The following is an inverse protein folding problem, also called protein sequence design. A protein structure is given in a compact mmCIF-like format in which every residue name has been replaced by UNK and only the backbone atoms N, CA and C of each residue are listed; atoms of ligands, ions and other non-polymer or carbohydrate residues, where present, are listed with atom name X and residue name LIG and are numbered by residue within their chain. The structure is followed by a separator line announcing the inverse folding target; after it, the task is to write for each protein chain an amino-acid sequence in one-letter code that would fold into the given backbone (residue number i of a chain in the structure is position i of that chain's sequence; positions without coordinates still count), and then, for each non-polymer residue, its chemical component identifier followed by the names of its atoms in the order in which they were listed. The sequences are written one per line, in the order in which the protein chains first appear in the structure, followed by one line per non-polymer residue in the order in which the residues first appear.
data_IF_540409192095
#
_entry.id   IF_540409192095
#
_cell.length_a   1.000
_cell.length_b   1.000
_cell.length_c   1.000
_cell.angle_alpha   90.00
_cell.angle_beta   90.00
_cell.angle_gamma   90.00
#
_symmetry.space_group_name_H-M   'P 1'
#
loop_
_entity.id
_entity.type
_entity.pdbx_description
1 polymer ?
#
# COMPACT_ATOMS: atom_id res chain seq x y z
N UNK A 1 10.19 11.66 -33.12
CA UNK A 1 10.48 11.20 -32.04
C UNK A 1 10.91 9.55 -31.92
N UNK A 2 11.97 9.51 -31.11
CA UNK A 2 12.32 8.37 -31.02
C UNK A 2 11.34 7.24 -29.55
N UNK A 3 11.26 6.29 -30.33
CA UNK A 3 10.17 5.46 -29.98
C UNK A 3 11.45 4.23 -29.22
N UNK A 4 11.27 3.90 -27.92
CA UNK A 4 11.96 2.92 -27.07
C UNK A 4 10.97 1.79 -27.12
N UNK A 5 10.97 0.22 -27.22
CA UNK A 5 10.05 -0.72 -27.11
C UNK A 5 11.28 -1.61 -26.00
N UNK A 6 10.74 -1.37 -24.55
CA UNK A 6 11.20 -2.18 -23.34
C UNK A 6 9.87 -3.86 -23.36
N UNK A 7 10.44 -4.74 -22.93
CA UNK A 7 10.19 -5.96 -22.87
C UNK A 7 10.09 -6.02 -21.53
N UNK A 8 8.78 -6.59 -20.80
CA UNK A 8 8.73 -7.26 -19.85
C UNK A 8 7.35 -7.70 -19.03
N UNK A 9 7.83 -9.00 -17.84
CA UNK A 9 6.17 -9.72 -17.72
C UNK A 9 5.12 -8.91 -17.15
N UNK A 10 5.75 -7.83 -16.25
CA UNK A 10 4.77 -7.17 -15.26
C UNK A 10 5.06 -5.46 -15.12
N UNK A 11 4.12 -5.03 -15.91
CA UNK A 11 4.03 -3.51 -15.90
C UNK A 11 3.76 -2.35 -14.86
N UNK A 12 4.04 -2.01 -14.29
CA UNK A 12 3.38 -1.15 -13.24
C UNK A 12 3.50 0.35 -13.36
N UNK A 13 1.81 1.17 -13.50
CA UNK A 13 1.70 2.15 -13.56
C UNK A 13 2.03 2.77 -12.49
N UNK A 14 2.77 4.05 -11.91
CA UNK A 14 3.28 4.68 -10.78
C UNK A 14 4.05 4.16 -9.75
N UNK A 15 4.53 5.09 -9.24
CA UNK A 15 5.92 4.75 -8.49
C UNK A 15 5.38 4.99 -6.70
N UNK A 16 4.66 5.45 -6.47
CA UNK A 16 3.59 5.66 -5.14
C UNK A 16 3.99 4.62 -4.14
N UNK A 17 3.57 4.35 -3.46
CA UNK A 17 3.47 3.07 -2.34
C UNK A 17 3.29 1.88 -2.74
N UNK A 18 1.64 2.06 -3.49
CA UNK A 18 1.14 0.63 -4.06
C UNK A 18 1.73 0.14 -5.29
N UNK A 19 2.63 1.21 -5.77
CA UNK A 19 3.39 0.71 -7.21
C UNK A 19 4.66 0.04 -6.52
N UNK A 20 5.08 0.31 -5.79
CA UNK A 20 6.16 0.29 -5.25
C UNK A 20 6.22 -1.11 -3.79
N UNK A 21 4.86 -1.08 -3.18
CA UNK A 21 4.87 -2.02 -2.62
C UNK A 21 4.60 -3.66 -3.61
N UNK A 22 3.66 -3.39 -4.82
CA UNK A 22 3.79 -4.57 -5.61
C UNK A 22 5.16 -4.99 -6.50
N UNK A 23 5.53 -3.95 -6.84
CA UNK A 23 6.96 -4.30 -7.09
C UNK A 23 7.61 -5.39 -6.43
N UNK A 24 7.98 -4.78 -5.50
CA UNK A 24 8.26 -5.51 -4.03
C UNK A 24 7.60 -6.91 -3.80
N UNK A 25 6.00 -7.24 -3.85
CA UNK A 25 5.79 -8.11 -3.92
C UNK A 25 5.83 -9.10 -4.69
N UNK A 26 6.01 -8.71 -6.14
CA UNK A 26 6.11 -9.64 -7.20
C UNK A 26 8.00 -10.10 -7.61
N UNK A 27 8.49 -9.21 -7.03
CA UNK A 27 10.20 -9.61 -6.85
C UNK A 27 10.53 -10.41 -6.23
N UNK A 28 9.73 -10.69 -4.89
CA UNK A 28 10.08 -11.53 -3.71
C UNK A 28 9.51 -13.03 -4.14
N UNK A 29 8.30 -12.50 -5.02
CA UNK A 29 7.55 -14.16 -4.71
C UNK A 29 7.56 -14.97 -6.27
N UNK A 30 8.80 -14.09 -7.29
CA UNK A 30 8.48 -14.75 -8.64
C UNK A 30 9.85 -14.02 -9.01
N UNK A 31 9.89 -15.17 -10.06
CA UNK A 31 11.60 -14.52 -11.07
C UNK A 31 10.89 -13.46 -12.55
N UNK A 32 9.52 -12.93 -12.30
CA UNK A 32 9.42 -12.10 -12.77
C UNK A 32 9.90 -10.94 -13.06
N UNK A 33 10.01 -10.43 -14.67
CA UNK A 33 10.50 -9.09 -14.65
C UNK A 33 9.63 -7.88 -14.49
N UNK A 34 10.05 -6.87 -13.33
CA UNK A 34 8.80 -6.14 -13.48
C UNK A 34 9.45 -4.38 -14.48
N UNK A 35 8.92 -3.67 -14.47
CA UNK A 35 9.26 -2.43 -14.76
C UNK A 35 8.02 -1.79 -14.16
N UNK A 36 8.52 -0.27 -13.52
CA UNK A 36 7.77 0.81 -12.68
C UNK A 36 7.88 1.87 -13.53
N UNK A 37 6.98 2.16 -14.22
CA UNK A 37 7.00 3.44 -15.06
C UNK A 37 6.20 4.69 -14.08
N UNK A 38 6.70 5.69 -13.31
CA UNK A 38 6.88 7.01 -12.59
C UNK A 38 6.95 8.39 -13.77
N UNK A 39 5.72 8.86 -13.61
CA UNK A 39 5.89 10.26 -14.34
C UNK A 39 6.55 11.08 -13.75
N UNK A 40 7.04 11.26 -12.48
CA UNK A 40 7.80 12.52 -11.82
C UNK A 40 8.78 11.81 -11.06
N UNK A 41 9.10 11.37 -10.20
CA UNK A 41 10.36 11.01 -9.78
C UNK A 41 10.16 9.83 -8.51
N UNK A 42 10.60 8.72 -8.77
CA UNK A 42 10.38 7.73 -7.61
C UNK A 42 10.77 7.89 -6.35
N UNK A 43 11.96 8.75 -6.33
CA UNK A 43 12.07 8.98 -4.31
C UNK A 43 10.95 9.74 -4.09
N UNK A 44 10.09 10.68 -4.54
CA UNK A 44 9.45 12.04 -4.15
C UNK A 44 7.90 11.38 -4.87
N UNK A 45 7.94 10.77 -5.39
CA UNK A 45 6.17 10.13 -6.18
C UNK A 45 4.75 10.03 -5.06
N UNK A 46 3.94 9.98 -5.00
CA UNK A 46 2.80 9.82 -4.21
C UNK A 46 3.22 10.39 -2.96
N UNK A 47 1.40 10.26 -2.32
CA UNK A 47 1.29 11.01 -1.31
C UNK A 47 1.72 10.88 0.26
N UNK A 48 2.73 9.59 0.47
CA UNK A 48 3.49 9.45 1.47
C UNK A 48 4.95 10.49 1.42
N UNK A 49 5.21 10.69 0.06
CA UNK A 49 6.29 11.72 -0.22
C UNK A 49 5.73 13.39 -0.21
N UNK A 50 4.25 13.41 -0.52
CA UNK A 50 3.88 14.89 0.17
C UNK A 50 3.72 14.93 1.62
N UNK A 51 3.60 14.40 2.25
CA UNK A 51 3.78 14.52 3.63
C UNK A 51 2.16 13.62 4.05
N UNK A 52 1.38 12.73 3.97
CA UNK A 52 1.28 11.78 4.41
C UNK A 52 1.92 11.19 5.34
N UNK A 53 1.13 11.12 6.75
CA UNK A 53 2.49 10.42 7.77
C UNK A 53 1.34 9.83 8.87
N UNK A 54 0.20 9.25 8.51
CA UNK A 54 -0.71 8.23 9.15
C UNK A 54 -1.22 6.98 8.64
N UNK A 55 -1.26 6.25 9.28
CA UNK A 55 -1.91 5.03 8.54
C UNK A 55 -3.00 4.91 9.62
N UNK A 56 -3.89 4.45 8.43
CA UNK A 56 -5.34 3.89 9.00
C UNK A 56 -5.40 2.29 9.09
N UNK A 57 -5.47 1.93 10.02
CA UNK A 57 -5.07 0.35 10.26
C UNK A 57 -5.77 0.12 11.75
N UNK A 58 -5.99 -0.94 12.11
CA UNK A 58 -6.35 -1.29 13.40
C UNK A 58 -5.22 -2.43 14.23
N UNK A 59 -4.28 -2.30 14.15
CA UNK A 59 -3.45 -2.66 14.88
C UNK A 59 -3.33 -3.01 16.42
N UNK A 60 -4.28 -2.43 16.68
CA UNK A 60 -4.14 -1.89 18.45
C UNK A 60 -4.76 -3.51 18.84
N UNK A 61 -4.50 -3.77 20.16
CA UNK A 61 -4.76 -5.16 20.54
C UNK A 61 -6.46 -5.34 20.70
N UNK A 62 -6.72 -6.46 20.79
CA UNK A 62 -8.55 -6.60 20.70
C UNK A 62 -9.23 -6.17 19.27
N UNK A 63 -8.87 -5.44 18.60
CA UNK A 63 -9.60 -4.58 17.29
C UNK A 63 -9.49 -5.79 15.90
N UNK A 64 -10.49 -6.23 15.52
CA UNK A 64 -10.51 -7.00 14.60
C UNK A 64 -10.49 -6.64 12.70
N UNK A 65 -10.81 -6.95 11.69
CA UNK A 65 -10.69 -6.51 10.67
C UNK A 65 -12.23 -5.86 10.31
N UNK A 66 -13.04 -6.36 10.95
CA UNK A 66 -14.53 -5.56 10.98
C UNK A 66 -14.50 -4.62 11.61
N UNK A 67 -14.09 -4.43 12.53
CA UNK A 67 -13.98 -2.59 12.77
C UNK A 67 -13.54 -1.48 12.15
N UNK A 68 -12.40 -1.94 11.52
CA UNK A 68 -12.37 -1.30 10.08
C UNK A 68 -13.20 -0.96 9.02
N UNK A 69 -13.52 -1.92 8.88
CA UNK A 69 -14.91 -1.64 7.73
C UNK A 69 -15.97 -0.96 8.16
N UNK A 70 -16.74 -1.13 9.69
CA UNK A 70 -17.62 -0.44 10.06
C UNK A 70 -16.98 1.26 10.54
N UNK A 71 -15.86 0.92 10.64
CA UNK A 71 -15.91 2.67 10.73
C UNK A 71 -15.54 3.03 9.13
N UNK A 72 -14.68 2.78 8.12
CA UNK A 72 -15.07 3.26 7.13
C UNK A 72 -16.02 3.43 6.24
N UNK A 73 -17.17 2.59 6.56
CA UNK A 73 -18.32 2.82 6.21
C UNK A 73 -19.00 3.78 6.68
N UNK A 74 -19.15 4.02 7.90
CA UNK A 74 -19.53 5.29 8.97
C UNK A 74 -19.10 6.56 8.12
N UNK A 75 -17.59 6.70 7.94
CA UNK A 75 -17.04 7.59 7.34
C UNK A 75 -17.21 8.30 6.00
N UNK A 76 -17.42 7.32 5.55
CA UNK A 76 -17.87 7.70 4.39
C UNK A 76 -19.82 7.54 3.65
N UNK A 77 -20.59 7.97 4.89
CA UNK A 77 -21.89 7.84 4.76
C UNK A 77 -22.47 6.63 4.38
N UNK A 78 -21.54 5.38 4.52
CA UNK A 78 -21.92 3.88 3.95
C UNK A 78 -22.37 3.90 2.03
N UNK A 79 -21.07 4.06 1.27
CA UNK A 79 -20.95 4.76 0.51
C UNK A 79 -19.52 3.84 0.13
N UNK A 80 -19.47 2.50 0.65
CA UNK A 80 -18.13 1.56 0.36
C UNK A 80 -18.41 0.29 0.07
N UNK A 81 -17.70 -0.16 -1.00
CA UNK A 81 -17.10 -1.59 -1.21
C UNK A 81 -16.79 -2.59 -0.14
N UNK A 82 -17.46 -2.76 1.03
CA UNK A 82 -17.55 -3.80 2.41
C UNK A 82 -16.55 -4.71 1.98
N UNK A 83 -17.21 -5.44 1.20
CA UNK A 83 -16.48 -6.99 0.78
C UNK A 83 -14.65 -6.75 0.28
N UNK A 84 -14.53 -5.86 -0.51
CA UNK A 84 -12.69 -4.79 -0.36
C UNK A 84 -12.17 -4.43 0.86
N UNK A 85 -13.24 -3.69 0.95
CA UNK A 85 -12.58 -3.37 3.06
C UNK A 85 -12.26 -4.31 3.90
N UNK A 86 -12.86 -5.08 3.50
CA UNK A 86 -12.68 -6.72 4.40
C UNK A 86 -11.37 -7.36 4.00
N UNK A 87 -11.28 -7.61 2.58
CA UNK A 87 -10.41 -8.28 2.03
C UNK A 87 -8.69 -7.80 2.29
N UNK A 88 -8.49 -6.24 2.34
CA UNK A 88 -7.54 -5.61 2.47
C UNK A 88 -7.63 -5.56 3.97
N UNK A 89 -8.32 -5.04 5.18
CA UNK A 89 -8.24 -5.15 6.35
C UNK A 89 -7.74 -6.23 7.09
N UNK A 90 -8.31 -7.56 6.26
CA UNK A 90 -7.90 -8.85 6.98
C UNK A 90 -6.02 -8.46 6.64
N UNK A 91 -5.24 -8.29 5.86
CA UNK A 91 -4.10 -7.58 5.70
C UNK A 91 -3.35 -6.99 6.23
N UNK A 92 -3.75 -5.70 6.79
CA UNK A 92 -3.69 -4.47 7.17
C UNK A 92 -1.82 -4.91 8.33
N UNK A 93 -2.65 -5.52 9.32
CA UNK A 93 -1.44 -5.92 10.20
C UNK A 93 -0.05 -6.62 10.01
N UNK A 94 -0.16 -7.21 8.86
CA UNK A 94 0.36 -7.78 8.42
C UNK A 94 1.51 -6.96 7.51
N UNK A 95 1.03 -6.47 6.85
CA UNK A 95 1.51 -5.46 5.51
C UNK A 95 2.24 -4.49 6.41
N UNK A 96 1.71 -3.97 7.92
CA UNK A 96 2.71 -2.73 8.86
C UNK A 96 3.58 -3.29 9.45
N UNK A 97 3.61 -4.49 9.54
CA UNK A 97 4.61 -5.17 10.16
C UNK A 97 6.50 -5.51 8.99
N UNK A 98 5.42 -6.18 7.86
CA UNK A 98 6.34 -6.04 6.94
C UNK A 98 6.79 -4.41 6.36
N UNK A 99 6.00 -3.27 6.44
CA UNK A 99 6.96 -2.06 5.97
C UNK A 99 7.79 -1.82 7.31
N UNK A 100 7.31 -1.94 8.52
CA UNK A 100 8.25 -2.33 10.10
C UNK A 100 10.03 -2.53 9.55
N UNK A 101 9.70 -4.37 8.88
CA UNK A 101 11.04 -4.72 8.61
C UNK A 101 12.00 -4.67 7.29
N UNK A 102 10.66 -3.25 6.41
CA UNK A 102 12.05 -2.85 5.61
C UNK A 102 12.18 -1.03 5.81
N UNK A 103 11.81 -0.66 7.25
CA UNK A 103 12.61 0.33 8.10
C UNK A 103 11.80 1.54 7.65
N UNK A 104 10.70 1.39 7.47
CA UNK A 104 9.21 2.33 7.96
C UNK A 104 9.55 2.38 9.57
N UNK A 105 9.70 3.69 10.29
CA UNK A 105 9.28 3.99 11.66
C UNK A 105 8.09 4.00 11.62
N UNK A 106 7.24 3.51 12.56
CA UNK A 106 5.65 3.66 12.82
C UNK A 106 5.80 4.17 14.59
N UNK A 107 5.37 5.30 14.72
CA UNK A 107 5.20 5.64 15.83
C UNK A 107 4.05 5.01 16.62
N UNK A 108 4.07 4.45 17.68
CA UNK A 108 3.14 3.38 18.28
C UNK A 108 2.72 4.99 19.65
N UNK A 109 1.45 5.05 20.11
CA UNK A 109 1.17 5.08 21.82
C UNK A 109 1.50 4.37 22.54
N UNK A 110 2.06 4.55 23.74
CA UNK A 110 2.61 4.07 24.89
C UNK A 110 1.35 3.93 25.70
N UNK A 111 -0.21 3.07 25.31
CA UNK A 111 -1.14 2.80 26.12
C UNK A 111 -1.43 1.65 25.68
#
# INVERSE_FOLDING_TARGET
MKTEKISTDVLIIGGGTAGCYAALTISENSDKKVLTCEKAHIKRSGCLAAGVNALNAYIVEGRKPQDYVDYAKKDADGIVREDLLLTMSEKLNEVTDRLEKLGLVILKDEN
#
